data_IF_728500856364
#
_entry.id   IF_728500856364
#
_cell.length_a   1.000
_cell.length_b   1.000
_cell.length_c   1.000
_cell.angle_alpha   90.00
_cell.angle_beta   90.00
_cell.angle_gamma   90.00
#
_symmetry.space_group_name_H-M   'P 1'
#
loop_
_entity.id
_entity.type
_entity.pdbx_description
1 polymer ?
#
# COMPACT_ATOMS: atom_id res chain seq x y z
N UNK A 1 -10.60 -11.58 24.71
CA UNK A 1 -10.24 -10.30 23.19
C UNK A 1 -10.53 -11.53 22.68
N UNK A 2 -11.53 -10.92 21.10
CA UNK A 2 -10.96 -11.42 20.44
C UNK A 2 -9.52 -11.56 19.54
N UNK A 3 -9.28 -12.98 19.19
CA UNK A 3 -7.84 -13.00 18.44
C UNK A 3 -7.99 -13.03 17.10
N UNK A 4 -8.50 -12.07 16.49
CA UNK A 4 -8.89 -11.15 15.11
C UNK A 4 -7.49 -10.62 14.80
N UNK A 5 -6.51 -10.29 14.11
CA UNK A 5 -5.89 -10.00 13.77
C UNK A 5 -6.44 -8.60 13.39
N UNK A 6 -5.45 -7.00 13.40
CA UNK A 6 -6.13 -5.89 12.57
C UNK A 6 -5.04 -5.64 11.84
N UNK A 7 -5.48 -5.21 10.47
CA UNK A 7 -4.96 -4.68 9.51
C UNK A 7 -5.69 -3.03 8.96
N UNK A 8 -4.69 -2.29 8.88
CA UNK A 8 -4.64 -0.87 8.47
C UNK A 8 -4.26 -0.56 7.24
N UNK A 9 -5.02 -0.21 6.12
CA UNK A 9 -4.73 0.00 4.57
C UNK A 9 -5.46 1.10 4.63
N UNK A 10 -3.78 1.84 3.99
CA UNK A 10 -4.18 3.31 3.37
C UNK A 10 -4.68 3.72 1.70
N UNK A 11 -5.79 4.23 1.86
CA UNK A 11 -5.96 4.83 0.07
C UNK A 11 -7.07 3.66 -0.23
N UNK A 12 -8.08 3.21 1.05
CA UNK A 12 -8.28 1.58 0.62
C UNK A 12 -9.44 2.11 -0.04
N UNK A 13 -10.26 3.41 -0.46
CA UNK A 13 -11.06 3.63 -1.13
C UNK A 13 -11.76 3.24 -2.32
N UNK A 14 -10.87 2.79 -3.05
CA UNK A 14 -10.85 2.47 -4.53
C UNK A 14 -9.99 1.42 -4.91
N UNK A 15 -9.98 1.03 -6.04
CA UNK A 15 -8.51 0.48 -6.86
C UNK A 15 -7.54 -0.55 -5.86
N UNK A 16 -6.57 -0.85 -6.31
CA UNK A 16 -5.76 -1.48 -5.32
C UNK A 16 -5.68 -1.75 -3.63
N UNK A 17 -5.99 -0.37 -3.15
CA UNK A 17 -6.32 -0.49 -1.86
C UNK A 17 -7.40 -0.86 -1.63
N UNK A 18 -8.70 -1.28 -2.22
CA UNK A 18 -10.09 -1.39 -1.99
C UNK A 18 -10.15 -3.28 -1.98
N UNK A 19 -9.41 -3.53 -3.01
CA UNK A 19 -8.73 -4.93 -3.33
C UNK A 19 -8.36 -5.45 -2.24
N UNK A 20 -7.04 -5.05 -1.65
CA UNK A 20 -6.26 -5.29 -0.42
C UNK A 20 -7.10 -5.56 0.57
N UNK A 21 -7.83 -4.21 1.18
CA UNK A 21 -8.71 -4.77 2.29
C UNK A 21 -9.82 -5.83 2.57
N UNK A 22 -10.54 -5.88 1.11
CA UNK A 22 -11.63 -6.82 0.74
C UNK A 22 -10.65 -8.38 0.89
N UNK A 23 -9.15 -8.65 0.33
CA UNK A 23 -8.45 -9.52 0.35
C UNK A 23 -7.85 -10.00 1.68
N UNK A 24 -7.58 -9.13 2.51
CA UNK A 24 -7.01 -9.09 3.79
C UNK A 24 -8.84 -9.29 5.02
N UNK A 25 -9.55 -9.24 4.72
CA UNK A 25 -11.21 -9.24 5.22
C UNK A 25 -11.11 -10.96 5.29
N UNK A 26 -11.31 -11.16 3.72
CA UNK A 26 -11.71 -12.22 3.41
C UNK A 26 -10.41 -13.84 4.03
N UNK A 27 -9.33 -13.19 4.34
CA UNK A 27 -8.22 -13.90 5.44
C UNK A 27 -8.33 -13.80 6.89
N UNK A 28 -9.64 -13.37 6.96
CA UNK A 28 -9.98 -13.04 8.70
C UNK A 28 -9.31 -11.95 9.45
N UNK A 29 -8.63 -10.76 8.78
CA UNK A 29 -8.53 -10.07 9.83
C UNK A 29 -9.48 -9.02 9.70
N UNK A 30 -9.55 -7.98 10.90
CA UNK A 30 -10.33 -7.12 11.28
C UNK A 30 -9.54 -6.11 10.46
N UNK A 31 -9.95 -5.64 9.48
CA UNK A 31 -9.59 -4.44 8.74
C UNK A 31 -10.51 -2.35 9.26
N UNK A 32 -9.11 -2.14 9.22
CA UNK A 32 -9.47 -0.50 9.18
C UNK A 32 -8.49 0.32 7.82
N UNK A 33 -9.47 0.31 7.07
CA UNK A 33 -8.70 0.88 5.59
C UNK A 33 -9.60 2.37 5.79
N UNK A 34 -8.41 3.04 5.06
CA UNK A 34 -8.64 4.86 5.03
C UNK A 34 -9.39 5.33 3.36
N UNK A 35 -9.85 6.34 3.68
CA UNK A 35 -10.28 7.13 2.55
C UNK A 35 -9.83 8.98 2.76
N UNK A 36 -10.06 9.50 2.03
CA UNK A 36 -9.62 10.85 2.19
C UNK A 36 -10.91 11.64 2.45
N UNK A 37 -11.83 11.09 1.87
CA UNK A 37 -13.27 11.93 2.34
C UNK A 37 -14.17 10.63 3.02
N UNK A 38 -15.19 11.27 3.63
CA UNK A 38 -16.27 10.66 4.48
C UNK A 38 -16.95 9.51 3.56
N UNK A 39 -17.08 10.34 2.51
CA UNK A 39 -17.99 9.37 1.11
C UNK A 39 -17.57 7.80 1.03
N UNK A 40 -15.53 8.11 0.63
CA UNK A 40 -14.86 6.84 0.51
C UNK A 40 -14.58 6.05 1.73
N UNK A 41 -14.67 6.64 2.95
CA UNK A 41 -14.97 6.06 4.40
C UNK A 41 -16.03 4.73 4.47
N UNK A 42 -17.06 5.38 4.18
CA UNK A 42 -18.58 4.90 3.62
C UNK A 42 -18.36 3.82 3.19
N UNK A 43 -18.28 3.92 1.56
CA UNK A 43 -18.25 3.43 0.33
C UNK A 43 -17.62 2.25 0.84
N UNK A 44 -15.99 2.18 1.60
CA UNK A 44 -15.50 0.89 2.05
C UNK A 44 -16.07 0.38 2.96
N UNK A 45 -16.58 0.58 3.96
CA UNK A 45 -17.15 0.22 5.50
C UNK A 45 -18.56 -0.78 4.87
N UNK A 46 -19.24 -0.01 3.52
CA UNK A 46 -20.38 -0.90 2.82
C UNK A 46 -19.78 -2.36 2.58
N UNK A 47 -18.55 -2.02 1.43
CA UNK A 47 -17.88 -2.94 1.08
C UNK A 47 -17.64 -3.94 1.64
N UNK A 48 -16.87 -3.85 3.03
CA UNK A 48 -16.50 -4.62 4.29
C UNK A 48 -17.91 -5.52 4.58
N UNK A 49 -18.68 -4.82 5.01
CA UNK A 49 -19.78 -5.35 5.41
C UNK A 49 -20.67 -6.18 4.42
N UNK A 50 -20.63 -6.24 2.88
CA UNK A 50 -21.23 -6.40 2.07
C UNK A 50 -20.32 -7.90 1.63
N UNK A 51 -19.12 -7.96 2.22
CA UNK A 51 -17.73 -9.23 1.84
C UNK A 51 -17.82 -10.08 3.40
N UNK A 52 -18.93 -9.83 4.03
CA UNK A 52 -18.99 -10.50 5.73
C UNK A 52 -17.70 -10.06 6.27
N UNK A 53 -16.34 -9.16 6.18
CA UNK A 53 -15.44 -8.96 7.09
C UNK A 53 -15.87 -9.23 8.65
N UNK A 54 -14.74 -9.39 9.23
CA UNK A 54 -14.85 -9.72 10.56
C UNK A 54 -14.97 -8.63 11.25
N UNK A 55 -15.79 -8.64 12.52
CA UNK A 55 -16.38 -7.57 13.02
C UNK A 55 -15.49 -6.44 13.79
N UNK A 56 -16.18 -5.20 13.37
CA UNK A 56 -15.17 -4.01 13.97
C UNK A 56 -14.63 -3.50 12.28
N UNK A 57 -14.78 -4.52 11.44
CA UNK A 57 -14.14 -3.74 10.12
C UNK A 57 -14.92 -2.28 10.05
N UNK A 58 -14.01 -1.59 9.66
CA UNK A 58 -14.38 0.15 9.23
C UNK A 58 -14.18 0.73 8.11
N UNK A 59 -14.42 1.70 7.72
CA UNK A 59 -13.84 2.72 7.02
C UNK A 59 -13.53 3.76 7.94
N UNK A 60 -12.12 4.56 7.60
CA UNK A 60 -11.47 5.82 8.50
C UNK A 60 -11.30 6.92 7.32
N UNK A 61 -12.04 8.16 8.10
CA UNK A 61 -11.17 9.14 7.02
C UNK A 61 -9.50 9.09 7.55
N UNK A 62 -8.49 9.97 6.94
CA UNK A 62 -7.32 10.21 6.98
C UNK A 62 -6.76 10.68 5.35
N UNK A 63 -5.98 11.92 6.09
CA UNK A 63 -5.12 12.34 4.85
C UNK A 63 -3.71 11.73 5.55
N UNK A 64 -3.17 11.11 4.68
CA UNK A 64 -1.60 10.34 5.07
C UNK A 64 -0.41 11.54 5.28
N UNK A 65 -1.09 12.45 4.77
CA UNK A 65 -0.02 13.97 4.91
C UNK A 65 0.10 14.62 6.49
N UNK A 66 -1.24 14.30 7.48
CA UNK A 66 -1.52 14.77 8.21
C UNK A 66 -0.57 13.94 9.17
N UNK A 67 0.75 14.17 9.84
CA UNK A 67 1.07 13.44 10.60
C UNK A 67 0.39 12.70 12.25
N UNK A 68 -0.32 14.03 12.87
CA UNK A 68 -0.88 14.07 13.87
C UNK A 68 -2.17 12.78 13.71
N UNK A 69 -3.06 13.48 12.97
CA UNK A 69 -4.22 12.54 12.66
C UNK A 69 -3.75 11.23 11.95
N UNK A 70 -2.78 10.89 11.66
CA UNK A 70 -1.99 9.29 11.25
C UNK A 70 -1.66 8.97 12.27
N UNK A 71 -0.86 9.18 13.90
CA UNK A 71 -0.67 8.87 15.24
C UNK A 71 -1.80 8.67 15.82
N UNK A 72 -2.71 9.69 15.80
CA UNK A 72 -4.09 9.70 16.35
C UNK A 72 -4.37 8.01 16.19
N UNK A 73 -4.65 7.47 14.78
CA UNK A 73 -5.85 6.28 13.98
C UNK A 73 -4.52 5.15 15.05
N UNK A 74 -3.40 5.59 14.48
CA UNK A 74 -2.81 3.86 15.31
C UNK A 74 -3.03 4.22 16.47
N UNK A 75 -2.97 4.68 17.39
CA UNK A 75 -2.89 5.23 18.81
C UNK A 75 -4.53 4.21 19.39
N UNK A 76 -5.80 4.73 18.68
CA UNK A 76 -6.98 4.84 18.45
C UNK A 76 -7.06 3.21 18.26
N UNK A 77 -6.51 2.99 16.86
CA UNK A 77 -6.65 0.97 15.98
C UNK A 77 -5.76 0.32 17.88
N UNK A 78 -4.77 0.31 18.19
CA UNK A 78 -4.18 -0.45 19.10
C UNK A 78 -5.24 -0.18 20.60
N UNK A 79 -5.86 1.04 20.99
CA UNK A 79 -6.44 1.10 22.03
C UNK A 79 -7.97 0.60 22.01
N UNK A 80 -8.47 0.53 20.67
CA UNK A 80 -10.22 -0.12 21.03
C UNK A 80 -9.92 -1.63 20.22
N UNK A 81 -8.47 -1.73 19.52
CA UNK A 81 -9.36 -3.17 19.03
C UNK A 81 -8.05 -4.36 19.52
N UNK A 82 -6.71 -3.90 20.48
CA UNK A 82 -6.24 -4.50 21.07
C UNK A 82 -5.50 -4.97 20.38
N UNK A 83 -4.77 -4.05 19.40
CA UNK A 83 -3.51 -3.74 18.46
C UNK A 83 -3.44 -3.92 17.24
N UNK A 84 -2.43 -3.38 16.29
CA UNK A 84 -2.00 -3.24 15.33
C UNK A 84 -1.15 -4.61 14.31
N UNK A 85 -1.84 -5.43 13.98
CA UNK A 85 -0.62 -6.45 13.07
C UNK A 85 -0.46 -6.28 11.92
N UNK A 86 -0.83 -5.63 10.98
CA UNK A 86 -0.65 -5.75 9.60
C UNK A 86 -0.31 -3.82 9.57
N UNK A 87 0.51 -3.27 8.73
CA UNK A 87 -0.29 -2.18 8.11
C UNK A 87 0.50 -2.20 6.24
N UNK A 88 -0.30 -1.76 5.83
CA UNK A 88 -0.70 -1.80 4.17
C UNK A 88 -0.15 -0.29 3.89
N UNK A 89 0.45 0.30 3.24
CA UNK A 89 1.16 1.43 2.50
C UNK A 89 0.96 1.50 1.38
N UNK A 90 -0.39 2.04 0.65
CA UNK A 90 -0.50 2.23 -0.65
C UNK A 90 -1.25 3.00 -1.36
N UNK A 91 -1.39 4.06 -0.44
CA UNK A 91 -1.85 5.39 -0.40
C UNK A 91 -0.95 6.11 -1.63
N UNK A 92 -1.50 7.18 -2.25
CA UNK A 92 -0.24 7.20 -3.22
C UNK A 92 -1.30 8.40 -4.11
N UNK A 93 -0.11 9.53 -4.72
CA UNK A 93 -0.58 10.35 -5.86
C UNK A 93 0.36 10.34 -6.96
N UNK A 94 0.30 10.34 -8.26
CA UNK A 94 1.04 11.03 -9.19
C UNK A 94 1.12 12.40 -9.44
N UNK A 95 1.48 13.05 -9.96
CA UNK A 95 2.20 14.35 -10.73
C UNK A 95 2.93 14.23 -11.80
N UNK A 96 2.19 13.93 -13.17
CA UNK A 96 3.15 13.42 -14.14
C UNK A 96 3.44 15.04 -14.70
N UNK A 97 4.91 15.01 -15.33
CA UNK A 97 5.54 16.04 -15.80
C UNK A 97 6.93 15.73 -16.65
N UNK A 98 7.37 16.46 -17.08
CA UNK A 98 8.80 16.67 -17.64
C UNK A 98 9.92 17.12 -16.38
N UNK A 99 10.84 16.35 -16.25
CA UNK A 99 12.06 16.75 -15.62
C UNK A 99 12.12 18.68 -15.84
N UNK A 100 12.50 18.66 -16.51
CA UNK A 100 12.76 20.23 -16.96
C UNK A 100 11.43 21.57 -16.74
N UNK A 101 10.19 21.07 -16.41
CA UNK A 101 8.73 21.54 -16.77
C UNK A 101 8.22 21.49 -14.68
N UNK A 102 8.79 20.48 -14.63
CA UNK A 102 8.02 20.13 -13.24
C UNK A 102 8.33 21.07 -12.03
N UNK A 103 7.15 21.32 -11.25
CA UNK A 103 7.03 22.47 -10.52
C UNK A 103 7.68 21.60 -9.39
N UNK A 104 8.44 22.54 -7.99
CA UNK A 104 8.81 22.12 -7.02
C UNK A 104 7.67 21.51 -6.26
N UNK A 105 6.33 22.34 -6.55
CA UNK A 105 5.33 21.98 -5.51
C UNK A 105 4.72 20.64 -5.85
N UNK A 106 4.62 19.97 -7.24
CA UNK A 106 4.23 18.96 -7.85
C UNK A 106 5.41 17.97 -7.34
N UNK A 107 7.00 18.01 -7.45
CA UNK A 107 7.83 17.39 -6.63
C UNK A 107 7.44 16.65 -5.45
N UNK A 108 7.34 17.91 -4.62
CA UNK A 108 7.14 17.92 -2.67
C UNK A 108 5.77 17.40 -2.81
N UNK A 109 4.57 17.29 -3.52
CA UNK A 109 3.47 17.19 -3.35
C UNK A 109 3.52 15.46 -2.69
N UNK A 110 3.99 14.72 -4.01
CA UNK A 110 4.70 13.06 -4.81
C UNK A 110 5.32 12.64 -3.74
N UNK A 111 6.25 13.34 -3.02
CA UNK A 111 7.57 13.24 -2.18
C UNK A 111 7.04 13.04 -0.70
N UNK A 112 6.06 13.75 -0.12
CA UNK A 112 5.11 13.67 1.22
C UNK A 112 4.53 12.71 0.97
N UNK A 113 3.39 12.52 -0.11
CA UNK A 113 2.49 11.55 0.46
C UNK A 113 3.20 10.13 -0.16
N UNK A 114 4.00 10.33 -1.06
CA UNK A 114 4.35 8.77 -1.30
C UNK A 114 5.46 8.36 -0.52
N UNK A 115 6.27 8.72 -0.27
CA UNK A 115 7.55 8.21 0.75
C UNK A 115 7.84 9.14 2.06
N UNK A 116 7.22 9.87 2.44
CA UNK A 116 7.40 10.91 3.64
C UNK A 116 6.06 10.38 4.48
N UNK A 117 4.93 10.03 4.17
CA UNK A 117 4.06 9.20 4.46
C UNK A 117 3.95 8.18 5.04
N UNK A 118 4.37 7.24 4.21
CA UNK A 118 5.24 5.88 4.22
C UNK A 118 6.05 5.89 5.66
N UNK A 119 7.16 6.73 5.65
CA UNK A 119 7.65 6.41 7.00
C UNK A 119 7.04 6.86 7.80
N UNK A 120 6.54 7.80 8.24
CA UNK A 120 5.79 8.33 9.28
C UNK A 120 4.45 7.48 9.88
N UNK A 121 4.05 6.70 9.13
CA UNK A 121 3.01 5.83 9.50
C UNK A 121 3.48 4.50 9.94
N UNK A 122 4.79 3.49 8.75
CA UNK A 122 5.95 2.74 9.50
C UNK A 122 6.47 2.98 10.83
N UNK A 123 6.27 4.29 10.79
CA UNK A 123 7.22 4.68 12.63
C UNK A 123 6.42 4.59 13.48
N UNK A 124 5.20 5.32 13.07
CA UNK A 124 4.35 5.23 14.00
C UNK A 124 3.89 3.64 14.78
N UNK A 125 3.77 2.64 13.78
CA UNK A 125 3.38 1.44 14.21
C UNK A 125 4.33 0.91 14.55
N UNK A 126 5.61 1.07 14.63
CA UNK A 126 6.84 0.25 15.08
C UNK A 126 6.92 -0.24 16.68
N UNK A 127 6.35 0.94 17.50
CA UNK A 127 6.67 1.01 18.56
C UNK A 127 5.24 -0.03 19.32
N UNK A 128 4.01 -0.18 18.48
CA UNK A 128 3.35 -0.99 18.92
C UNK A 128 3.39 -2.74 18.37
N UNK A 129 3.97 -2.98 17.82
CA UNK A 129 4.23 -4.02 16.97
C UNK A 129 5.19 -4.74 17.65
N UNK A 130 6.83 -3.63 18.21
CA UNK A 130 7.88 -4.78 18.78
C UNK A 130 7.11 -4.78 20.51
N UNK A 131 5.81 -3.85 20.66
CA UNK A 131 5.53 -4.30 22.30
C UNK A 131 4.82 -5.64 22.38
N UNK A 132 4.46 -6.43 20.87
CA UNK A 132 3.66 -7.42 21.04
C UNK A 132 4.50 -8.49 19.95
N UNK A 133 5.38 -7.48 19.71
CA UNK A 133 6.58 -9.03 18.87
C UNK A 133 6.32 -9.82 17.80
N UNK A 134 5.47 -9.11 17.12
CA UNK A 134 4.31 -9.32 15.81
C UNK A 134 4.21 -8.45 14.76
N UNK A 135 4.38 -7.94 13.51
CA UNK A 135 3.74 -7.64 12.72
C UNK A 135 4.30 -7.65 11.07
N UNK A 136 3.79 -7.19 10.70
CA UNK A 136 3.68 -7.33 8.72
C UNK A 136 3.62 -5.75 8.30
N UNK A 137 4.76 -5.31 7.47
CA UNK A 137 4.44 -4.38 7.35
C UNK A 137 4.60 -4.23 5.59
N UNK A 138 3.71 -4.30 4.50
CA UNK A 138 3.56 -4.10 3.52
C UNK A 138 3.91 -2.17 2.62
N UNK A 139 4.48 -2.23 1.59
CA UNK A 139 4.11 -0.90 0.91
C UNK A 139 4.49 -0.67 -0.13
N UNK A 140 3.26 -0.33 -1.13
CA UNK A 140 3.11 -0.56 -2.03
C UNK A 140 4.14 0.25 -3.24
N UNK A 141 4.66 -0.12 -3.88
CA UNK A 141 5.54 0.88 -4.52
C UNK A 141 5.20 0.89 -6.17
N UNK A 142 6.00 0.20 -6.87
CA UNK A 142 5.74 0.67 -8.28
C UNK A 142 7.34 -0.26 -9.34
N UNK A 143 6.72 -0.73 -10.40
CA UNK A 143 7.38 -0.95 -11.29
C UNK A 143 8.02 0.21 -11.96
N UNK A 144 7.52 1.56 -11.76
CA UNK A 144 8.17 2.94 -12.12
C UNK A 144 9.39 3.13 -11.21
N UNK A 145 9.27 2.31 -9.86
CA UNK A 145 10.44 2.96 -8.83
C UNK A 145 11.94 1.69 -8.92
N UNK A 146 11.78 1.04 -9.74
CA UNK A 146 12.83 0.14 -10.57
C UNK A 146 13.10 0.35 -11.84
N UNK A 147 12.23 0.48 -12.53
CA UNK A 147 12.59 0.89 -14.21
C UNK A 147 12.94 2.30 -14.65
N UNK A 148 11.93 3.18 -13.72
CA UNK A 148 12.21 4.65 -14.26
C UNK A 148 10.92 5.19 -15.34
N UNK A 149 9.97 5.83 -15.29
CA UNK A 149 9.54 6.55 -16.93
C UNK A 149 10.06 7.91 -16.98
N UNK A 150 9.56 8.26 -17.95
CA UNK A 150 9.26 9.50 -18.67
C UNK A 150 8.48 9.85 -18.23
N UNK A 151 8.59 11.32 -17.37
CA UNK A 151 7.95 12.44 -17.25
C UNK A 151 7.29 12.19 -15.35
N UNK A 152 7.75 10.96 -14.67
CA UNK A 152 7.59 10.43 -13.13
C UNK A 152 8.87 10.47 -12.53
N UNK A 153 9.98 11.24 -12.63
CA UNK A 153 10.81 11.59 -11.82
C UNK A 153 10.61 11.40 -10.94
N UNK A 154 9.87 12.03 -10.11
CA UNK A 154 9.15 12.38 -8.65
C UNK A 154 8.66 11.11 -8.06
N UNK A 155 7.87 10.46 -9.07
CA UNK A 155 7.05 9.41 -8.13
C UNK A 155 7.89 7.93 -8.28
N UNK A 156 8.74 8.41 -9.06
CA UNK A 156 10.25 7.08 -9.32
C UNK A 156 11.23 6.96 -8.14
N UNK A 157 11.47 8.56 -7.94
CA UNK A 157 12.24 8.46 -6.83
C UNK A 157 11.79 8.37 -5.54
N UNK A 158 10.13 8.77 -5.14
CA UNK A 158 9.87 8.36 -3.95
C UNK A 158 9.33 6.85 -4.28
N UNK A 159 9.01 5.77 -4.98
CA UNK A 159 8.79 4.72 -5.12
C UNK A 159 10.25 3.57 -5.09
N UNK A 160 11.28 4.24 -5.00
CA UNK A 160 12.42 3.46 -5.49
C UNK A 160 13.04 3.97 -3.69
N UNK A 161 12.60 4.91 -3.18
CA UNK A 161 13.31 5.43 -1.74
C UNK A 161 12.42 4.72 -0.69
N UNK A 162 11.22 4.15 -1.17
CA UNK A 162 10.23 3.21 -0.59
C UNK A 162 10.85 2.32 -0.67
N UNK A 163 11.27 1.89 -1.00
CA UNK A 163 12.26 0.23 -1.51
C UNK A 163 13.51 0.31 -0.43
N UNK A 164 13.85 1.59 -0.21
CA UNK A 164 15.37 1.50 0.19
C UNK A 164 14.76 1.89 1.98
N UNK A 165 13.96 2.23 2.11
CA UNK A 165 13.09 2.63 3.48
C UNK A 165 13.24 1.11 3.99
N UNK A 166 12.31 0.06 2.91
CA UNK A 166 11.90 -1.29 3.48
C UNK A 166 13.42 -1.91 4.16
N UNK A 167 13.85 -1.87 3.09
CA UNK A 167 15.40 -2.93 3.34
C UNK A 167 15.67 -2.51 4.50
N UNK A 168 16.06 -0.81 4.77
CA UNK A 168 16.65 -0.65 6.21
C UNK A 168 15.86 -0.79 7.38
N UNK A 169 14.41 -0.78 7.17
CA UNK A 169 13.83 -1.04 8.63
C UNK A 169 13.30 -2.61 8.53
N UNK A 170 13.43 -3.41 7.71
CA UNK A 170 13.51 -5.14 7.54
C UNK A 170 14.50 -5.17 8.79
N UNK A 171 16.04 -4.39 8.46
CA UNK A 171 17.03 -4.94 9.54
C UNK A 171 16.91 -4.35 10.60
N UNK A 172 16.09 -3.59 11.15
CA UNK A 172 16.00 -2.88 12.28
C UNK A 172 14.78 -3.95 13.04
N UNK A 173 14.15 -4.18 12.62
CA UNK A 173 12.70 -4.59 12.97
C UNK A 173 12.85 -6.69 12.77
N UNK A 174 13.84 -6.81 12.45
CA UNK A 174 13.77 -8.72 12.67
C UNK A 174 13.74 -9.56 13.85
N UNK A 175 14.48 -8.48 14.76
CA UNK A 175 14.59 -9.35 15.82
C UNK A 175 13.24 -9.37 16.94
N UNK A 176 12.37 -8.60 16.39
CA UNK A 176 10.72 -8.53 16.86
C UNK A 176 10.00 -9.14 16.32
N UNK A 177 10.16 -10.20 15.54
CA UNK A 177 9.31 -10.89 14.37
C UNK A 177 8.28 -9.80 13.74
N UNK A 178 9.11 -8.82 13.60
CA UNK A 178 7.81 -8.09 12.31
C UNK A 178 9.05 -8.04 10.73
N UNK A 179 7.83 -8.43 9.60
CA UNK A 179 8.64 -8.42 8.91
C UNK A 179 8.19 -7.15 7.77
N UNK A 180 8.94 -6.40 7.04
CA UNK A 180 9.09 -5.09 6.16
C UNK A 180 9.22 -5.63 4.58
N UNK A 181 8.69 -5.44 3.72
CA UNK A 181 8.12 -5.90 2.45
C UNK A 181 7.54 -4.56 1.61
N UNK A 182 7.81 -4.87 -0.09
CA UNK A 182 7.26 -4.29 -0.84
C UNK A 182 6.53 -4.96 -1.52
N UNK A 183 5.29 -4.36 -2.22
CA UNK A 183 5.08 -4.64 -3.37
C UNK A 183 4.82 -4.03 -4.42
N UNK A 184 5.27 -4.40 -5.72
CA UNK A 184 5.87 -3.19 -6.84
C UNK A 184 4.87 -3.90 -7.97
N UNK A 185 3.59 -3.54 -7.99
CA UNK A 185 2.80 -3.30 -9.11
C UNK A 185 3.20 -2.84 -10.73
N UNK A 186 3.21 -3.63 -11.76
CA UNK A 186 2.76 -3.21 -12.95
C UNK A 186 1.84 -2.06 -13.57
N UNK A 187 1.29 -2.01 -14.62
CA UNK A 187 0.20 -1.85 -15.16
C UNK A 187 -0.99 -2.37 -14.36
N UNK A 188 -1.64 -2.01 -13.75
CA UNK A 188 -3.03 -2.18 -13.11
C UNK A 188 -4.26 -2.02 -13.86
N UNK A 189 -5.13 -2.61 -14.34
CA UNK A 189 -6.62 -2.56 -14.82
C UNK A 189 -7.60 -1.60 -13.44
N UNK A 190 -7.67 -0.60 -13.55
CA UNK A 190 -8.11 0.60 -12.72
C UNK A 190 -9.18 2.11 -13.28
N UNK A 191 -9.95 2.39 -12.78
CA UNK A 191 -10.51 3.70 -13.12
C UNK A 191 -9.37 4.29 -13.92
N UNK A 192 -7.98 4.91 -13.88
CA UNK A 192 -6.85 5.21 -13.98
C UNK A 192 -6.41 4.59 -15.74
N UNK A 193 -6.73 3.38 -16.07
CA UNK A 193 -6.56 2.97 -16.80
C UNK A 193 -7.74 2.45 -18.51
N UNK A 194 -8.94 2.75 -17.61
CA UNK A 194 -10.19 2.85 -18.44
C UNK A 194 -10.01 3.70 -19.52
N UNK A 195 -9.39 5.03 -19.00
CA UNK A 195 -9.56 6.56 -19.95
C UNK A 195 -8.57 6.56 -20.80
N UNK A 196 -7.69 5.25 -20.78
CA UNK A 196 -6.32 5.38 -22.10
C UNK A 196 -7.06 5.19 -23.69
N UNK A 197 -6.58 5.40 -24.57
CA UNK A 197 -6.98 5.20 -25.96
C UNK A 197 -6.84 4.11 -25.91
N UNK A 198 -7.26 3.39 -27.11
CA UNK A 198 -6.93 1.90 -27.66
C UNK A 198 -5.22 1.57 -28.09
N UNK A 199 -4.93 3.11 -29.05
CA UNK A 199 -3.33 2.96 -29.27
C UNK A 199 -2.39 3.38 -27.87
N UNK A 200 -2.66 3.93 -26.71
CA UNK A 200 -1.93 3.85 -25.60
C UNK A 200 -2.28 2.62 -24.48
N UNK A 201 -3.38 1.86 -24.66
CA UNK A 201 -3.55 0.92 -24.28
C UNK A 201 -2.52 0.16 -25.07
N UNK A 202 -2.78 -0.30 -26.18
CA UNK A 202 -1.54 -1.10 -27.18
C UNK A 202 -0.32 -1.16 -26.81
N UNK A 203 0.21 0.39 -26.70
CA UNK A 203 1.64 0.47 -25.99
C UNK A 203 1.99 0.20 -24.95
N UNK A 204 1.30 0.53 -23.99
CA UNK A 204 1.68 -0.71 -22.66
C UNK A 204 1.96 -1.56 -22.49
N UNK A 205 0.48 -2.55 -23.02
CA UNK A 205 0.46 -3.78 -23.03
C UNK A 205 2.06 -4.56 -24.32
N UNK A 206 2.38 -3.65 -25.03
CA UNK A 206 3.85 -4.32 -25.67
C UNK A 206 4.53 -4.25 -24.85
N UNK A 207 5.05 -3.58 -23.76
CA UNK A 207 5.58 -3.38 -22.71
C UNK A 207 5.34 -4.57 -21.47
N UNK A 208 4.57 -5.40 -21.63
CA UNK A 208 3.95 -6.32 -21.06
C UNK A 208 4.32 -7.73 -21.02
N UNK A 209 5.08 -8.89 -20.96
CA UNK A 209 5.50 -9.90 -21.79
C UNK A 209 4.06 -10.78 -21.58
N UNK A 210 3.52 -10.83 -20.42
CA UNK A 210 1.85 -11.66 -20.51
C UNK A 210 0.95 -11.08 -21.09
N UNK A 211 1.04 -9.95 -21.90
CA UNK A 211 0.11 -9.02 -22.95
C UNK A 211 -1.21 -8.98 -21.98
N UNK A 212 -0.89 -8.57 -21.08
CA UNK A 212 -2.60 -8.07 -20.07
C UNK A 212 -1.94 -7.12 -19.33
N UNK A 213 -2.74 -6.25 -19.20
CA UNK A 213 -3.24 -5.56 -17.84
C UNK A 213 -2.74 -6.43 -16.39
N UNK A 214 -2.61 -6.45 -15.17
CA UNK A 214 -3.20 -6.98 -14.02
C UNK A 214 -4.16 -6.77 -13.32
N UNK A 215 -4.64 -7.53 -12.69
CA UNK A 215 -5.73 -7.07 -11.55
C UNK A 215 -5.41 -6.15 -10.68
N UNK A 216 -6.19 -5.60 -9.78
CA UNK A 216 -6.46 -5.14 -8.23
C UNK A 216 -6.16 -6.34 -7.29
N UNK A 217 -7.08 -7.28 -7.48
CA UNK A 217 -6.86 -8.70 -7.20
C UNK A 217 -5.51 -9.68 -7.26
N UNK A 218 -4.86 -9.83 -8.21
CA UNK A 218 -3.38 -10.06 -8.31
C UNK A 218 -2.60 -9.15 -7.12
N UNK A 219 -2.62 -8.00 -7.00
CA UNK A 219 -1.99 -7.37 -6.23
C UNK A 219 -2.44 -7.60 -4.94
N UNK A 220 -3.86 -7.57 -4.49
CA UNK A 220 -3.99 -8.31 -3.21
C UNK A 220 -3.61 -9.54 -3.00
N UNK A 221 -3.29 -10.63 -3.88
CA UNK A 221 -2.70 -11.79 -3.40
C UNK A 221 -1.84 -11.80 -3.04
N UNK A 222 -0.71 -11.14 -3.55
CA UNK A 222 0.46 -10.71 -3.35
C UNK A 222 0.72 -10.33 -1.73
N UNK A 223 -0.10 -9.79 -1.06
CA UNK A 223 -0.51 -8.82 -0.32
C UNK A 223 -0.56 -9.83 1.16
N UNK A 224 -1.49 -10.71 0.63
CA UNK A 224 -2.15 -11.43 1.44
C UNK A 224 -1.26 -12.51 1.89
N UNK A 225 -0.19 -13.02 1.03
CA UNK A 225 0.47 -13.91 0.82
C UNK A 225 1.76 -13.51 1.56
N UNK A 226 2.26 -12.11 1.45
CA UNK A 226 3.20 -11.20 2.29
C UNK A 226 2.59 -11.60 3.72
N UNK A 227 1.51 -11.31 4.29
CA UNK A 227 1.21 -10.93 5.66
C UNK A 227 0.74 -12.61 6.45
N UNK A 228 0.86 -13.29 5.85
CA UNK A 228 0.73 -14.97 6.09
C UNK A 228 1.48 -15.74 6.85
N UNK A 229 1.32 -16.68 7.56
CA UNK A 229 2.53 -17.14 8.08
C UNK A 229 2.88 -17.89 7.13
N UNK A 230 3.13 -18.24 5.55
CA UNK A 230 3.79 -18.80 4.95
C UNK A 230 4.98 -17.77 4.44
N UNK A 231 4.84 -16.22 4.42
CA UNK A 231 5.82 -15.29 4.13
C UNK A 231 6.93 -15.35 5.80
N UNK A 232 6.79 -15.72 6.43
CA UNK A 232 7.12 -15.60 8.12
C UNK A 232 8.81 -15.47 7.97
N UNK A 233 9.37 -15.96 7.29
CA UNK A 233 11.00 -15.47 6.98
C UNK A 233 11.32 -15.17 5.43
N UNK A 234 10.11 -14.24 5.25
CA UNK A 234 10.51 -13.32 3.93
C UNK A 234 10.44 -11.63 4.35
N UNK A 235 11.47 -10.89 4.19
CA UNK A 235 11.55 -9.55 5.06
C UNK A 235 12.51 -9.01 3.92
N UNK A 236 12.18 -7.49 3.85
CA UNK A 236 13.43 -6.52 2.69
C UNK A 236 13.39 -7.07 1.29
N UNK A 237 12.22 -7.20 0.91
CA UNK A 237 12.00 -7.92 -0.51
C UNK A 237 11.05 -7.24 -1.24
N UNK A 238 11.40 -6.85 -2.73
CA UNK A 238 10.54 -6.43 -3.13
C UNK A 238 9.68 -7.27 -4.35
N UNK A 239 8.65 -7.69 -3.87
CA UNK A 239 7.52 -8.36 -4.66
C UNK A 239 7.04 -8.11 -6.01
N UNK A 240 7.69 -8.26 -7.47
CA UNK A 240 7.19 -7.78 -8.27
C UNK A 240 5.48 -8.46 -9.07
N UNK A 241 4.48 -8.08 -9.19
CA UNK A 241 3.29 -7.97 -10.10
C UNK A 241 3.36 -7.31 -11.15
N UNK A 242 3.77 -7.62 -12.07
CA UNK A 242 4.10 -6.47 -13.64
C UNK A 242 3.74 -7.27 -14.18
N UNK A 243 3.88 -8.59 -14.74
CA UNK A 243 3.59 -9.35 -16.02
C UNK A 243 5.00 -9.36 -16.60
N UNK A 244 6.11 -9.64 -15.86
CA UNK A 244 7.27 -9.32 -16.44
C UNK A 244 7.94 -8.22 -17.09
N UNK A 245 7.01 -6.67 -16.82
CA UNK A 245 8.07 -5.64 -17.28
C UNK A 245 9.09 -5.11 -16.81
N UNK A 246 9.46 -5.94 -15.85
CA UNK A 246 10.36 -5.78 -15.24
C UNK A 246 10.92 -6.93 -14.24
N UNK A 247 12.31 -7.54 -14.41
CA UNK A 247 12.59 -8.86 -13.67
C UNK A 247 14.18 -7.97 -13.44
N UNK A 248 14.50 -8.58 -11.52
CA UNK A 248 15.71 -8.12 -11.03
C UNK A 248 15.96 -9.91 -10.91
#
# INVERSE_FOLDING_TARGET
MSDTPVALVTGASRGIGRAIALALARDGFRVIGTGTTEAGALALEKALQEANAPAGSRGAVLNVNDAAAADALVESIVKQDGGLHVLVNNAGITRDGLAMRMKNEDWAAVLDTNLNAVFRLCRAVMRPMMKQRHGRIVNITSVVGAAGNGGQANYAAAKAGVAGLTRSLARELGSRNITVNCVAPGFIGTDMTESLSDAQRQGLLAQVPLGRLGTADEVAAAVSFLVSPGAAYVTGTQLHVNGGMFMD
#
